data_IF_491061196219
#
_entry.id   IF_491061196219
#
_cell.length_a   1.000
_cell.length_b   1.000
_cell.length_c   1.000
_cell.angle_alpha   90.00
_cell.angle_beta   90.00
_cell.angle_gamma   90.00
#
_symmetry.space_group_name_H-M   'P 1'
#
loop_
_entity.id
_entity.type
_entity.pdbx_description
1 polymer ?
#
# COMPACT_ATOMS: atom_id res chain seq x y z
N UNK A 1 -22.50 -20.48 31.59
CA UNK A 1 -22.06 -19.44 30.71
C UNK A 1 -22.84 -18.25 29.75
N UNK A 2 -23.22 -17.36 30.76
CA UNK A 2 -24.68 -16.44 30.15
C UNK A 2 -23.53 -15.54 29.08
N UNK A 3 -24.48 -15.92 27.91
CA UNK A 3 -24.09 -15.00 26.67
C UNK A 3 -24.70 -13.67 27.17
N UNK A 4 -24.14 -12.52 27.20
CA UNK A 4 -24.63 -11.19 27.27
C UNK A 4 -25.33 -10.93 26.27
N UNK A 5 -26.14 -10.76 25.29
CA UNK A 5 -26.63 -10.17 23.67
C UNK A 5 -27.02 -8.90 24.26
N UNK A 6 -25.89 -7.79 23.91
CA UNK A 6 -26.55 -7.02 24.54
C UNK A 6 -27.82 -6.07 22.93
N UNK A 7 -28.71 -5.85 23.98
CA UNK A 7 -30.07 -5.61 22.99
C UNK A 7 -29.63 -4.05 22.56
N UNK A 8 -29.96 -4.58 20.75
CA UNK A 8 -29.72 -2.91 20.33
C UNK A 8 -30.32 -1.77 20.69
N UNK A 9 -29.86 -0.54 21.42
CA UNK A 9 -30.25 0.57 21.84
C UNK A 9 -30.88 1.17 20.59
N UNK A 10 -31.65 2.02 20.19
CA UNK A 10 -32.36 3.03 19.50
C UNK A 10 -31.32 3.85 18.35
N UNK A 11 -30.22 3.75 19.14
CA UNK A 11 -28.95 4.65 18.37
C UNK A 11 -28.57 3.25 17.62
N UNK A 12 -28.82 2.07 17.73
CA UNK A 12 -28.31 1.24 16.24
C UNK A 12 -28.67 1.19 14.87
N UNK A 13 -28.46 2.26 14.44
CA UNK A 13 -28.66 2.46 12.89
C UNK A 13 -27.48 1.62 12.18
N UNK A 14 -28.25 1.17 10.68
CA UNK A 14 -28.10 0.18 9.92
C UNK A 14 -26.79 1.05 9.26
N UNK A 15 -24.98 0.69 9.35
CA UNK A 15 -24.15 1.41 8.47
C UNK A 15 -24.43 1.21 7.00
N UNK A 16 -24.11 2.81 7.16
CA UNK A 16 -24.13 3.38 5.62
C UNK A 16 -23.39 2.89 4.60
N UNK A 17 -24.27 1.43 3.53
CA UNK A 17 -23.76 1.24 2.70
C UNK A 17 -22.08 2.00 2.02
N UNK A 18 -22.67 3.10 1.64
CA UNK A 18 -21.33 4.00 1.08
C UNK A 18 -20.09 4.01 1.64
N UNK A 19 -20.32 3.98 3.29
CA UNK A 19 -19.39 4.05 4.38
C UNK A 19 -18.14 2.76 4.41
N UNK A 20 -19.40 1.74 3.95
CA UNK A 20 -18.81 0.56 4.40
C UNK A 20 -18.06 0.17 3.24
N UNK A 21 -18.26 0.61 2.00
CA UNK A 21 -17.08 0.66 0.90
C UNK A 21 -16.60 1.66 0.50
N UNK A 22 -16.13 2.53 1.38
CA UNK A 22 -14.97 3.76 1.55
C UNK A 22 -14.26 2.66 2.52
N UNK A 23 -14.99 2.04 3.54
CA UNK A 23 -13.50 1.26 4.56
C UNK A 23 -13.09 0.27 3.79
N UNK A 24 -13.99 -0.45 3.32
CA UNK A 24 -13.48 -1.43 2.31
C UNK A 24 -12.28 -0.90 1.19
N UNK A 25 -12.37 -0.33 0.59
CA UNK A 25 -11.54 0.40 -0.30
C UNK A 25 -10.21 0.68 0.73
N UNK A 26 -10.33 1.79 1.65
CA UNK A 26 -8.76 1.66 2.66
C UNK A 26 -8.38 0.80 2.93
N UNK A 27 -8.85 -0.21 3.04
CA UNK A 27 -8.34 -1.08 3.46
C UNK A 27 -7.26 -1.98 2.77
N UNK A 28 -7.86 -2.19 1.41
CA UNK A 28 -7.52 -2.56 0.24
C UNK A 28 -6.29 -1.84 -0.21
N UNK A 29 -6.38 -0.61 -0.08
CA UNK A 29 -5.12 0.32 -0.44
C UNK A 29 -3.99 -0.15 0.28
N UNK A 30 -4.39 0.07 1.63
CA UNK A 30 -3.47 0.05 2.84
C UNK A 30 -2.64 -1.70 2.63
N UNK A 31 -3.56 -2.90 2.04
CA UNK A 31 -3.09 -3.90 2.40
C UNK A 31 -2.18 -4.26 0.81
N UNK A 32 -2.62 -3.78 -0.05
CA UNK A 32 -1.83 -3.56 -1.39
C UNK A 32 -0.48 -2.80 -1.07
N UNK A 33 -0.53 -1.44 -0.56
CA UNK A 33 0.56 -1.05 -0.73
C UNK A 33 1.52 -1.97 0.57
N UNK A 34 0.92 -2.49 1.17
CA UNK A 34 2.18 -3.01 2.33
C UNK A 34 2.88 -4.25 1.81
N UNK A 35 2.06 -4.57 0.44
CA UNK A 35 2.56 -6.26 0.38
C UNK A 35 3.19 -6.29 -1.25
N UNK A 36 2.78 -5.02 -2.63
CA UNK A 36 3.27 -4.85 -3.28
C UNK A 36 3.99 -3.66 -3.46
N UNK A 37 5.08 -4.08 -4.66
CA UNK A 37 6.07 -3.20 -5.10
C UNK A 37 5.75 -2.46 -6.65
N UNK A 38 3.98 -2.73 -6.58
CA UNK A 38 3.86 -1.52 -7.92
C UNK A 38 3.89 -0.41 -7.24
N UNK A 39 3.68 0.69 -8.64
CA UNK A 39 3.43 2.08 -8.49
C UNK A 39 2.29 2.39 -7.72
N UNK A 40 1.84 3.61 -6.91
CA UNK A 40 0.89 4.16 -5.99
C UNK A 40 -0.16 4.23 -7.13
N UNK A 41 0.41 5.34 -8.34
CA UNK A 41 -0.42 5.29 -9.18
C UNK A 41 -1.12 4.33 -9.80
N UNK A 42 -0.95 3.67 -9.58
CA UNK A 42 -1.19 2.23 -10.24
C UNK A 42 -2.21 1.14 -9.60
N UNK A 43 -1.81 1.20 -7.89
CA UNK A 43 -2.71 0.87 -7.23
C UNK A 43 -3.84 1.64 -6.90
N UNK A 44 -3.59 2.85 -7.14
CA UNK A 44 -5.04 3.42 -6.99
C UNK A 44 -6.04 2.94 -8.16
N UNK A 45 -5.23 3.16 -8.98
CA UNK A 45 -6.38 3.29 -10.28
C UNK A 45 -7.00 1.82 -10.41
N UNK A 46 -6.19 0.62 -9.98
CA UNK A 46 -7.01 -0.54 -10.02
C UNK A 46 -7.94 -0.56 -8.77
N UNK A 47 -7.72 0.00 -7.88
CA UNK A 47 -8.72 0.45 -6.75
C UNK A 47 -10.04 1.03 -6.72
N UNK A 48 -9.72 2.33 -7.52
CA UNK A 48 -11.09 3.40 -7.82
C UNK A 48 -11.63 2.64 -8.81
N UNK A 49 -11.46 1.98 -10.23
CA UNK A 49 -12.07 1.61 -11.79
C UNK A 49 -13.28 0.47 -11.03
N UNK A 50 -12.40 -0.29 -9.29
CA UNK A 50 -13.93 -1.64 -8.80
C UNK A 50 -14.43 -0.48 -7.65
N UNK A 51 -14.77 0.65 -7.63
CA UNK A 51 -16.06 1.31 -6.77
C UNK A 51 -16.91 1.60 -7.57
N UNK A 52 -17.81 1.65 -7.06
CA UNK A 52 -19.31 1.97 -7.65
C UNK A 52 -19.44 3.41 -7.50
N UNK A 53 -20.34 3.89 -8.62
CA UNK A 53 -20.38 5.68 -9.12
C UNK A 53 -21.15 6.09 -7.62
N UNK A 54 -22.27 5.62 -6.77
CA UNK A 54 -22.43 5.73 -5.82
C UNK A 54 -22.22 6.37 -4.87
N UNK A 55 -20.63 5.73 -4.80
CA UNK A 55 -19.69 5.47 -3.77
C UNK A 55 -18.25 6.85 -3.53
N UNK A 56 -18.16 7.23 -4.92
CA UNK A 56 -17.19 7.92 -5.57
C UNK A 56 -16.88 9.51 -5.39
N UNK A 57 -18.85 9.79 -5.14
CA UNK A 57 -18.76 11.43 -3.78
C UNK A 57 -18.79 11.45 -3.28
N UNK A 58 -18.33 9.96 -2.00
CA UNK A 58 -17.88 10.54 -1.07
C UNK A 58 -16.26 9.76 -0.47
N UNK A 59 -15.55 9.72 -1.55
CA UNK A 59 -14.19 9.12 -1.71
C UNK A 59 -13.32 10.46 -1.25
N UNK A 60 -12.30 10.34 -0.44
CA UNK A 60 -11.11 11.02 -0.33
C UNK A 60 -10.75 11.37 -1.57
N UNK A 61 -9.94 12.46 -1.93
CA UNK A 61 -9.28 12.81 -3.48
C UNK A 61 -8.12 12.31 -3.59
N UNK A 62 -7.98 11.85 -5.03
CA UNK A 62 -6.90 11.07 -5.04
C UNK A 62 -5.14 11.38 -4.27
N UNK A 63 -5.28 12.55 -4.29
CA UNK A 63 -4.21 13.14 -3.55
C UNK A 63 -3.92 12.59 -2.05
N UNK A 64 -5.10 12.48 -1.35
CA UNK A 64 -5.17 11.67 -0.22
C UNK A 64 -5.26 10.32 -0.16
N UNK A 65 -5.91 9.45 -0.86
CA UNK A 65 -5.58 8.41 -0.95
C UNK A 65 -3.99 7.89 -1.62
N UNK A 66 -3.70 8.24 -2.15
CA UNK A 66 -2.14 8.43 -2.56
C UNK A 66 -0.95 8.59 -1.43
N UNK A 67 -1.25 9.86 -0.57
CA UNK A 67 -0.87 9.43 0.93
C UNK A 67 -0.85 8.06 1.49
N UNK A 68 -2.01 8.22 1.34
CA UNK A 68 -2.33 6.68 2.33
C UNK A 68 -1.61 5.12 1.52
N UNK A 69 -1.54 5.15 0.13
CA UNK A 69 -0.14 4.24 -0.40
C UNK A 69 1.05 4.39 0.09
N UNK A 70 1.48 6.05 -0.17
CA UNK A 70 2.92 5.85 0.88
C UNK A 70 3.04 6.04 2.17
N UNK A 71 2.26 5.90 2.93
CA UNK A 71 2.17 5.90 4.61
C UNK A 71 2.20 4.32 4.55
N UNK A 72 2.16 3.58 3.95
CA UNK A 72 1.55 2.00 4.10
C UNK A 72 2.51 1.14 3.46
N UNK A 73 3.86 1.88 2.90
CA UNK A 73 5.00 0.86 2.46
C UNK A 73 5.65 1.23 3.07
N UNK A 74 6.49 0.12 3.46
CA UNK A 74 7.76 -0.24 4.11
C UNK A 74 8.59 1.08 3.93
N UNK A 75 9.20 1.48 4.56
CA UNK A 75 10.05 2.31 4.48
C UNK A 75 11.29 1.75 3.78
N UNK A 76 12.25 2.30 2.98
CA UNK A 76 13.12 1.42 2.94
C UNK A 76 13.78 1.47 4.11
N UNK A 77 14.53 0.25 5.08
CA UNK A 77 15.04 0.17 5.92
C UNK A 77 16.82 0.37 5.50
N UNK A 78 17.33 1.57 5.79
CA UNK A 78 18.68 1.75 5.61
C UNK A 78 19.22 1.12 6.54
N UNK A 79 20.48 0.81 6.11
CA UNK A 79 21.36 -0.53 6.64
C UNK A 79 21.98 0.54 8.16
N UNK A 80 22.70 -0.16 8.88
CA UNK A 80 23.45 0.81 9.48
C UNK A 80 24.26 1.91 9.13
N UNK A 81 24.78 2.28 7.41
CA UNK A 81 25.82 2.95 7.59
C UNK A 81 25.08 3.82 6.57
N UNK A 82 23.68 3.99 6.96
CA UNK A 82 22.65 5.19 6.24
C UNK A 82 22.43 4.76 4.79
N UNK A 83 23.13 4.00 4.00
CA UNK A 83 22.79 3.23 2.78
C UNK A 83 21.65 2.48 2.18
N UNK A 84 21.05 2.63 1.58
CA UNK A 84 19.70 2.11 0.88
C UNK A 84 20.19 0.13 0.79
N UNK A 85 19.64 -0.30 1.09
CA UNK A 85 19.56 -2.12 0.82
C UNK A 85 19.86 -2.24 -0.49
N UNK A 86 21.29 -2.87 -0.30
CA UNK A 86 20.70 -3.19 -2.08
C UNK A 86 20.10 -4.04 -2.70
N UNK A 87 19.06 -3.42 -3.12
CA UNK A 87 17.88 -4.42 -3.99
C UNK A 87 18.50 -5.53 -4.67
N UNK A 88 18.65 -6.63 -4.03
CA UNK A 88 19.14 -7.95 -4.63
C UNK A 88 17.98 -8.09 -6.18
N UNK A 89 18.11 -7.52 -6.96
CA UNK A 89 17.36 -7.83 -8.16
C UNK A 89 17.44 -6.82 -9.31
N UNK A 90 18.68 -7.12 -10.04
CA UNK A 90 19.27 -6.71 -10.56
C UNK A 90 20.46 -7.92 -11.48
N UNK A 91 20.13 -8.41 -12.33
CA UNK A 91 21.30 -9.20 -13.03
C UNK A 91 22.91 -8.84 -13.22
N UNK A 92 23.55 -8.78 -12.13
CA UNK A 92 24.85 -8.61 -12.47
C UNK A 92 25.33 -8.96 -13.95
N UNK A 93 25.75 -8.68 -15.28
CA UNK A 93 26.88 -8.51 -15.93
C UNK A 93 28.24 -9.18 -15.41
N UNK A 94 28.66 -10.63 -15.59
CA UNK A 94 29.97 -10.71 -14.41
C UNK A 94 30.66 -10.29 -15.79
N UNK A 95 31.47 -9.20 -15.48
CA UNK A 95 32.39 -8.81 -15.93
C UNK A 95 33.78 -9.62 -15.17
N UNK A 96 34.07 -10.91 -15.58
CA UNK A 96 35.50 -11.63 -15.14
C UNK A 96 36.42 -11.04 -15.96
N UNK A 97 37.37 -10.41 -15.31
CA UNK A 97 38.99 -10.72 -15.65
C UNK A 97 38.82 -9.23 -16.57
N UNK A 98 40.54 -8.62 -16.74
CA UNK A 98 41.61 -9.30 -16.26
C UNK A 98 42.26 -8.24 -16.01
N UNK A 99 43.12 -8.09 -14.54
CA UNK A 99 44.49 -7.22 -14.42
C UNK A 99 45.59 -7.20 -15.31
N UNK A 100 46.03 -6.06 -15.88
CA UNK A 100 47.71 -6.11 -16.21
C UNK A 100 47.98 -4.55 -15.85
N UNK A 101 48.59 -5.04 -14.93
CA UNK A 101 50.01 -3.67 -14.37
C UNK A 101 51.19 -4.09 -15.97
N UNK A 102 51.30 -2.83 -15.77
CA UNK A 102 52.53 -2.17 -16.53
C UNK A 102 53.13 -0.83 -16.39
N UNK A 103 54.39 -1.31 -15.44
CA UNK A 103 55.70 -0.49 -14.87
C UNK A 103 56.27 -0.19 -16.48
N UNK A 104 56.40 1.51 -16.67
CA UNK A 104 57.63 1.56 -16.93
C UNK A 104 57.55 3.20 -16.95
#
# INVERSE_FOLDING_TARGET
MEVFIKEPSEHSHVPDPNRLHIVRLKNKLKERSASSDEGGTTILFDVLHKVPLSVSANLSTNEALLQTIHRERPAIQLDHNGCLPLIRGRNEPNFSGSSSVRSD
#
